data_IF_748643103343
#
_entry.id   IF_748643103343
#
_cell.length_a   1.000
_cell.length_b   1.000
_cell.length_c   1.000
_cell.angle_alpha   90.00
_cell.angle_beta   90.00
_cell.angle_gamma   90.00
#
_symmetry.space_group_name_H-M   'P 1'
#
loop_
_entity.id
_entity.type
_entity.pdbx_description
1 polymer ?
#
# COMPACT_ATOMS: atom_id res chain seq x y z
N UNK A 1 47.55 -43.12 -1.90
CA UNK A 1 46.92 -44.24 -1.34
C UNK A 1 45.02 -44.41 -1.00
N UNK A 2 44.73 -44.68 -2.10
CA UNK A 2 43.11 -45.17 -1.69
C UNK A 2 42.72 -45.85 -0.07
N UNK A 3 41.76 -45.55 0.10
CA UNK A 3 40.53 -46.28 0.70
C UNK A 3 39.14 -45.77 0.33
N UNK A 4 38.63 -46.38 -0.22
CA UNK A 4 36.89 -45.80 -0.01
C UNK A 4 36.22 -46.61 0.82
N UNK A 5 34.74 -46.15 1.74
CA UNK A 5 34.40 -46.34 2.53
C UNK A 5 32.87 -45.98 1.96
N UNK A 6 32.22 -46.66 1.48
CA UNK A 6 30.57 -46.68 1.29
C UNK A 6 30.04 -47.38 2.58
N UNK A 7 29.75 -46.42 3.41
CA UNK A 7 28.28 -46.60 4.49
C UNK A 7 26.53 -45.86 3.52
N UNK A 8 25.91 -46.97 2.77
CA UNK A 8 24.83 -46.57 2.56
C UNK A 8 23.23 -46.70 3.49
N UNK A 9 22.36 -45.85 3.52
CA UNK A 9 21.61 -45.87 4.06
C UNK A 9 20.78 -45.59 5.35
N UNK A 10 20.54 -44.14 5.60
CA UNK A 10 18.82 -44.05 6.21
C UNK A 10 18.44 -42.95 6.47
N UNK A 11 17.31 -42.49 5.95
CA UNK A 11 16.67 -41.40 5.74
C UNK A 11 16.46 -40.10 6.90
N UNK A 12 16.79 -38.70 6.46
CA UNK A 12 16.44 -37.91 7.14
C UNK A 12 16.38 -37.55 8.21
N UNK A 13 16.97 -36.31 8.22
CA UNK A 13 16.91 -34.92 8.83
C UNK A 13 17.53 -33.71 8.56
N UNK A 14 17.48 -32.92 7.37
CA UNK A 14 17.87 -31.53 6.65
C UNK A 14 18.31 -30.73 8.30
N UNK A 15 19.31 -30.72 7.96
CA UNK A 15 20.04 -29.82 9.37
C UNK A 15 19.76 -28.33 8.92
N UNK A 16 19.36 -28.16 9.94
CA UNK A 16 18.92 -26.36 10.29
C UNK A 16 20.09 -25.75 10.78
N UNK A 17 21.04 -25.76 10.15
CA UNK A 17 21.92 -24.13 11.17
C UNK A 17 21.64 -23.59 11.25
N UNK A 18 21.36 -22.55 12.41
CA UNK A 18 21.19 -21.04 12.44
C UNK A 18 22.13 -20.73 13.27
N UNK A 19 23.11 -20.11 12.24
CA UNK A 19 24.28 -19.15 13.13
C UNK A 19 23.99 -18.11 13.96
N UNK A 20 24.27 -18.07 14.93
CA UNK A 20 24.28 -17.23 15.80
C UNK A 20 25.44 -16.06 15.89
N UNK A 21 25.41 -14.79 15.80
CA UNK A 21 25.91 -13.81 16.45
C UNK A 21 25.71 -12.42 15.69
N UNK A 22 24.83 -11.42 16.86
CA UNK A 22 24.35 -10.20 16.35
C UNK A 22 25.56 -9.09 16.52
N UNK A 23 24.97 -7.38 16.18
CA UNK A 23 23.91 -7.01 16.14
C UNK A 23 23.84 -5.56 15.36
N UNK A 24 22.14 -6.10 14.69
CA UNK A 24 20.87 -4.83 14.58
C UNK A 24 19.96 -5.62 13.77
N UNK A 25 19.12 -5.68 14.92
CA UNK A 25 17.51 -6.23 14.46
C UNK A 25 16.99 -5.85 13.17
N UNK A 26 17.44 -5.51 11.90
CA UNK A 26 16.36 -5.19 10.94
C UNK A 26 15.18 -6.50 11.40
N UNK A 27 13.93 -5.66 11.65
CA UNK A 27 12.65 -6.32 11.92
C UNK A 27 12.01 -7.01 10.76
N UNK A 28 12.88 -6.59 9.75
CA UNK A 28 12.27 -7.73 8.36
C UNK A 28 12.91 -8.77 8.30
N UNK A 29 12.43 -9.91 8.05
CA UNK A 29 12.81 -11.38 7.51
C UNK A 29 12.08 -11.34 6.14
N UNK A 30 13.17 -11.80 5.44
CA UNK A 30 13.08 -12.22 3.88
C UNK A 30 12.72 -13.55 3.79
N UNK A 31 11.61 -14.48 3.23
CA UNK A 31 11.13 -15.86 3.06
C UNK A 31 11.70 -16.04 1.37
N UNK A 32 12.34 -16.70 0.63
CA UNK A 32 12.28 -16.66 -0.68
C UNK A 32 11.96 -18.37 -1.15
N UNK A 33 10.54 -18.64 -1.50
CA UNK A 33 10.12 -19.78 -2.26
C UNK A 33 10.68 -20.05 -3.34
N UNK A 34 11.60 -21.41 -3.66
CA UNK A 34 12.39 -21.24 -4.76
C UNK A 34 11.71 -22.32 -5.81
N UNK A 35 10.39 -22.70 -5.16
CA UNK A 35 9.80 -23.60 -6.09
C UNK A 35 8.65 -23.20 -6.71
N UNK A 36 8.05 -21.48 -6.25
CA UNK A 36 7.45 -20.70 -6.91
C UNK A 36 8.02 -19.65 -7.61
N UNK A 37 9.23 -19.03 -7.34
CA UNK A 37 10.23 -18.18 -7.44
C UNK A 37 9.79 -16.89 -6.42
N UNK A 38 9.34 -16.84 -5.39
CA UNK A 38 8.46 -15.35 -4.68
C UNK A 38 9.23 -15.49 -3.19
N UNK A 39 9.30 -14.06 -3.26
CA UNK A 39 10.05 -13.92 -2.01
C UNK A 39 9.03 -13.05 -1.19
N UNK A 40 9.08 -13.16 0.17
CA UNK A 40 8.15 -12.30 1.16
C UNK A 40 8.79 -11.54 2.29
N UNK A 41 8.35 -10.26 1.86
CA UNK A 41 9.57 -9.78 3.48
C UNK A 41 8.10 -9.74 4.79
N UNK A 42 8.74 -9.60 6.15
CA UNK A 42 7.85 -10.21 7.25
C UNK A 42 8.63 -8.72 8.09
N UNK A 43 8.04 -8.39 8.64
CA UNK A 43 8.31 -7.44 9.67
C UNK A 43 7.63 -8.37 10.99
N UNK A 44 8.95 -8.63 11.99
CA UNK A 44 9.00 -9.46 13.02
C UNK A 44 8.04 -9.04 13.94
N UNK A 45 8.21 -7.77 14.08
CA UNK A 45 7.90 -6.41 15.35
C UNK A 45 6.64 -6.24 15.44
N UNK A 46 6.07 -6.65 14.48
CA UNK A 46 4.51 -6.70 14.32
C UNK A 46 3.31 -7.55 14.07
N UNK A 47 2.31 -8.10 15.02
CA UNK A 47 1.53 -9.46 14.51
C UNK A 47 1.06 -9.95 12.78
N UNK A 48 1.56 -8.71 11.56
CA UNK A 48 0.84 -8.78 10.60
C UNK A 48 2.15 -8.70 9.86
N UNK A 49 2.20 -9.22 8.59
CA UNK A 49 2.85 -8.81 7.28
C UNK A 49 1.62 -8.76 6.34
N UNK A 50 2.33 -7.65 5.58
CA UNK A 50 0.99 -7.16 4.37
C UNK A 50 1.30 -6.69 3.33
N UNK A 51 2.28 -6.96 2.91
CA UNK A 51 2.80 -6.32 1.93
C UNK A 51 4.08 -7.15 0.31
N UNK A 52 3.18 -7.86 -0.17
CA UNK A 52 3.76 -8.37 -1.81
C UNK A 52 5.12 -7.53 -2.22
N UNK A 53 6.13 -8.00 -2.48
CA UNK A 53 7.37 -7.00 -2.65
C UNK A 53 7.07 -6.83 -4.34
N UNK A 54 5.62 -7.62 -4.77
CA UNK A 54 5.69 -7.40 -6.25
C UNK A 54 4.13 -7.48 -6.39
N UNK A 55 3.57 -6.08 -6.17
CA UNK A 55 1.77 -5.95 -6.97
C UNK A 55 1.10 -7.26 -7.90
N UNK A 56 0.65 -8.12 -7.24
CA UNK A 56 0.62 -9.37 -7.88
C UNK A 56 -0.71 -8.88 -8.45
N UNK A 57 -1.17 -8.61 -10.03
CA UNK A 57 -2.27 -8.01 -10.94
C UNK A 57 -3.16 -9.41 -10.72
N UNK A 58 -2.77 -10.55 -9.97
CA UNK A 58 -3.72 -11.86 -10.35
C UNK A 58 -4.38 -12.16 -8.88
N UNK A 59 -5.59 -11.81 -8.57
CA UNK A 59 -5.90 -12.28 -7.09
C UNK A 59 -6.00 -13.82 -6.91
N UNK A 60 -5.01 -13.81 -5.59
CA UNK A 60 -5.31 -15.64 -4.84
C UNK A 60 -6.55 -16.16 -5.09
N UNK A 61 -6.62 -17.18 -5.47
CA UNK A 61 -8.29 -17.97 -5.81
C UNK A 61 -8.33 -18.60 -4.60
N UNK A 62 -7.79 -18.89 -3.73
CA UNK A 62 -8.18 -18.74 -2.15
C UNK A 62 -8.98 -17.67 -1.47
N UNK A 63 -8.65 -16.37 -1.95
CA UNK A 63 -9.22 -15.36 -1.15
C UNK A 63 -10.15 -14.47 -2.09
N UNK A 64 -10.41 -15.19 -3.32
CA UNK A 64 -11.67 -14.09 -4.25
C UNK A 64 -12.81 -14.68 -3.93
N UNK A 65 -12.74 -16.04 -3.76
CA UNK A 65 -14.32 -16.61 -3.12
C UNK A 65 -14.92 -16.11 -1.78
N UNK A 66 -13.84 -15.17 -0.72
CA UNK A 66 -14.24 -14.76 0.13
C UNK A 66 -14.99 -13.11 0.06
N UNK A 67 -14.01 -12.84 -0.57
CA UNK A 67 -14.33 -11.22 -1.27
C UNK A 67 -15.45 -10.89 -1.90
N UNK A 68 -15.77 -12.14 -2.52
CA UNK A 68 -17.15 -12.23 -3.78
C UNK A 68 -17.90 -12.42 -2.83
N UNK A 69 -18.10 -12.50 -1.28
CA UNK A 69 -19.13 -13.13 -0.47
C UNK A 69 -19.35 -11.05 -0.23
N UNK A 70 -18.70 -10.61 -0.15
CA UNK A 70 -18.52 -9.05 0.31
C UNK A 70 -18.54 -7.45 -0.83
N UNK A 71 -19.50 -7.98 -1.67
CA UNK A 71 -19.11 -6.72 -2.57
C UNK A 71 -19.15 -5.64 -2.67
N UNK A 72 -20.12 -5.15 -1.27
CA UNK A 72 -20.37 -3.79 -0.32
C UNK A 72 -18.33 -3.01 -0.34
N UNK A 73 -17.90 -4.09 0.07
CA UNK A 73 -15.92 -3.43 0.83
C UNK A 73 -15.23 -3.31 -0.66
N UNK A 74 -15.53 -4.50 -1.46
CA UNK A 74 -14.40 -4.47 -2.79
C UNK A 74 -14.89 -3.59 -3.27
N UNK A 75 -16.01 -2.87 -3.82
CA UNK A 75 -16.18 -1.82 -5.12
C UNK A 75 -15.09 -0.84 -4.51
N UNK A 76 -14.99 0.07 -5.57
CA UNK A 76 -14.21 0.85 -5.10
C UNK A 76 -15.84 2.37 -5.24
N UNK A 77 -15.29 3.36 -4.35
CA UNK A 77 -16.64 4.49 -3.66
C UNK A 77 -17.21 4.46 -5.17
N UNK A 78 -18.30 4.49 -5.48
CA UNK A 78 -19.27 4.74 -6.50
C UNK A 78 -20.30 5.49 -5.96
N UNK A 79 -20.18 6.76 -7.00
CA UNK A 79 -21.05 8.14 -7.48
C UNK A 79 -22.55 7.56 -6.75
N UNK A 80 -23.21 6.73 -7.18
CA UNK A 80 -24.16 6.10 -7.07
C UNK A 80 -24.98 6.03 -5.60
N UNK A 81 -24.17 5.71 -4.43
CA UNK A 81 -24.50 5.14 -3.36
C UNK A 81 -23.63 6.65 -2.96
N UNK A 82 -24.59 7.52 -1.96
CA UNK A 82 -24.07 8.44 -1.72
C UNK A 82 -24.61 8.21 0.22
N UNK A 83 -23.07 8.07 0.89
CA UNK A 83 -22.92 7.60 2.14
C UNK A 83 -23.41 9.14 2.69
N UNK A 84 -24.74 9.18 3.34
CA UNK A 84 -25.17 10.22 4.10
C UNK A 84 -24.52 10.02 5.47
N UNK A 85 -24.01 11.48 5.81
CA UNK A 85 -22.68 11.36 6.87
C UNK A 85 -24.25 11.57 7.82
N UNK A 86 -23.71 10.58 9.00
CA UNK A 86 -24.55 10.99 10.01
C UNK A 86 -24.36 11.73 11.27
N UNK A 87 -22.98 11.94 10.81
CA UNK A 87 -21.84 12.94 11.98
C UNK A 87 -21.13 14.01 10.63
N UNK A 88 -22.09 15.08 11.39
CA UNK A 88 -21.41 16.80 10.71
C UNK A 88 -20.11 16.92 11.29
N UNK A 89 -18.82 16.96 11.20
CA UNK A 89 -17.84 17.58 11.67
C UNK A 89 -17.35 19.05 11.48
N UNK A 90 -17.41 19.76 12.94
CA UNK A 90 -17.14 20.88 12.80
C UNK A 90 -15.55 21.44 13.43
N UNK A 91 -14.86 21.99 12.03
CA UNK A 91 -13.91 22.83 12.45
C UNK A 91 -13.80 23.68 12.85
N UNK A 92 -13.37 24.38 14.25
CA UNK A 92 -13.18 25.79 15.06
C UNK A 92 -12.64 26.68 14.82
N UNK A 93 -12.35 27.65 13.68
CA UNK A 93 -12.13 28.64 13.28
C UNK A 93 -11.97 29.87 13.85
N UNK A 94 -10.30 30.38 14.90
CA UNK A 94 -10.48 32.18 15.09
C UNK A 94 -9.42 32.80 14.17
N UNK A 95 -10.17 33.89 14.42
CA UNK A 95 -9.55 34.98 13.38
C UNK A 95 -9.99 35.12 11.69
N UNK A 96 -9.50 35.81 10.82
CA UNK A 96 -9.98 35.88 9.98
C UNK A 96 -8.90 34.64 8.36
N UNK A 97 -10.36 34.72 7.48
CA UNK A 97 -9.71 33.38 6.26
C UNK A 97 -8.62 34.11 5.58
N UNK A 98 -7.84 32.49 5.61
CA UNK A 98 -6.67 32.52 4.98
C UNK A 98 -6.61 32.60 3.98
N UNK A 99 -6.32 33.52 2.45
CA UNK A 99 -6.14 33.69 1.53
C UNK A 99 -4.28 33.40 0.99
N UNK A 100 -3.96 32.47 -0.21
CA UNK A 100 -2.81 32.62 -1.17
C UNK A 100 -2.85 32.62 -2.35
N UNK A 101 -2.62 33.47 -3.27
CA UNK A 101 -2.97 32.75 -4.76
C UNK A 101 -2.06 31.57 -5.08
N UNK A 102 -2.98 31.25 -6.07
CA UNK A 102 -2.21 29.87 -6.58
C UNK A 102 -1.12 29.98 -7.00
N UNK A 103 -0.20 28.82 -6.92
CA UNK A 103 1.14 28.76 -7.43
C UNK A 103 1.08 27.94 -8.66
N UNK A 104 2.32 28.61 -9.80
CA UNK A 104 2.29 27.72 -10.64
C UNK A 104 3.07 26.45 -11.39
N UNK A 105 2.24 25.46 -11.81
CA UNK A 105 2.68 24.46 -11.70
C UNK A 105 3.58 24.11 -13.29
N UNK A 106 4.08 22.88 -13.37
CA UNK A 106 4.79 22.47 -14.65
C UNK A 106 3.49 22.51 -15.61
N UNK A 107 3.79 22.23 -16.99
CA UNK A 107 2.89 21.77 -17.86
C UNK A 107 2.23 20.06 -17.93
N UNK A 108 3.24 19.15 -17.35
CA UNK A 108 2.77 18.06 -17.16
C UNK A 108 2.26 18.10 -16.23
N UNK A 109 2.24 18.56 -15.03
CA UNK A 109 1.97 18.03 -13.57
C UNK A 109 1.08 18.94 -13.80
N UNK A 110 0.30 20.23 -14.21
CA UNK A 110 -0.89 20.77 -14.31
C UNK A 110 -1.62 19.61 -15.54
N UNK A 111 -1.40 18.81 -16.06
CA UNK A 111 -2.29 18.20 -17.22
C UNK A 111 -2.61 17.01 -15.84
N UNK A 112 -1.55 16.41 -15.28
CA UNK A 112 -2.36 15.16 -14.32
C UNK A 112 -3.09 15.81 -13.29
N UNK A 113 -2.98 17.13 -13.02
CA UNK A 113 -3.91 17.33 -11.64
C UNK A 113 -4.85 18.02 -12.33
N UNK A 114 -5.13 18.32 -13.01
CA UNK A 114 -6.30 18.61 -13.64
C UNK A 114 -7.39 17.05 -13.93
N UNK A 115 -6.31 16.80 -14.47
CA UNK A 115 -7.23 15.00 -14.74
C UNK A 115 -7.75 14.15 -13.32
N UNK A 116 -6.88 14.34 -12.76
CA UNK A 116 -7.10 14.02 -11.51
C UNK A 116 -8.35 14.34 -10.58
N UNK A 117 -7.98 16.03 -10.20
CA UNK A 117 -9.26 17.09 -9.48
C UNK A 117 -10.57 16.69 -10.51
N UNK A 118 -10.28 16.50 -11.95
CA UNK A 118 -12.06 16.17 -12.38
C UNK A 118 -12.43 14.40 -12.15
N UNK A 119 -11.89 13.63 -11.80
CA UNK A 119 -12.17 12.07 -11.14
C UNK A 119 -12.58 12.71 -9.85
N UNK A 120 -11.87 13.22 -9.37
CA UNK A 120 -12.51 13.84 -7.77
C UNK A 120 -14.00 14.35 -7.45
N UNK A 121 -13.85 15.21 -8.93
CA UNK A 121 -15.30 15.74 -8.83
C UNK A 121 -16.75 14.78 -9.56
N UNK A 122 -16.01 13.67 -10.25
CA UNK A 122 -17.33 12.68 -11.45
C UNK A 122 -17.33 11.65 -10.06
N UNK A 123 -16.52 11.16 -8.89
CA UNK A 123 -16.47 10.54 -7.66
C UNK A 123 -17.42 10.95 -6.46
N UNK A 124 -17.99 12.63 -6.68
CA UNK A 124 -18.36 13.34 -6.01
C UNK A 124 -17.77 13.76 -4.52
N UNK A 125 -16.41 13.43 -4.62
CA UNK A 125 -15.44 13.88 -3.18
C UNK A 125 -15.20 15.18 -3.40
N UNK A 126 -15.03 15.97 -4.39
CA UNK A 126 -14.60 17.01 -4.25
C UNK A 126 -16.59 18.28 -4.74
N UNK A 127 -16.54 19.51 -4.82
CA UNK A 127 -17.00 20.08 -5.55
C UNK A 127 -16.80 21.57 -5.58
N UNK A 128 -17.02 22.57 -6.35
CA UNK A 128 -16.93 23.84 -6.84
C UNK A 128 -17.95 24.63 -5.78
N UNK A 129 -16.61 25.68 -4.68
CA UNK A 129 -16.85 26.52 -4.03
C UNK A 129 -16.49 27.79 -4.28
N UNK A 130 -17.31 28.58 -3.63
CA UNK A 130 -16.87 29.94 -3.26
C UNK A 130 -16.36 30.65 -1.97
N UNK A 131 -15.64 29.67 -1.51
CA UNK A 131 -15.16 30.12 -0.06
C UNK A 131 -13.77 31.46 -0.29
N UNK A 132 -14.22 32.28 1.04
CA UNK A 132 -12.82 33.27 1.57
C UNK A 132 -11.71 32.51 1.45
N UNK A 133 -11.71 31.13 2.00
CA UNK A 133 -10.26 30.10 2.00
C UNK A 133 -9.98 29.62 1.03
N UNK A 134 -8.36 29.97 0.57
CA UNK A 134 -7.65 29.66 0.05
C UNK A 134 -6.33 28.46 -0.35
N UNK A 135 -5.50 27.73 -0.03
CA UNK A 135 -4.36 27.46 -0.07
C UNK A 135 -3.67 26.69 -1.33
N UNK A 136 -2.09 27.40 -1.44
CA UNK A 136 -2.10 26.59 -2.92
C UNK A 136 -1.65 25.54 -2.99
N UNK A 137 -2.12 24.59 -3.97
CA UNK A 137 -1.82 22.75 -4.07
C UNK A 137 0.23 22.84 -4.58
N UNK A 138 -0.25 21.75 -3.58
CA UNK A 138 1.36 21.24 -3.97
C UNK A 138 1.72 19.71 -4.56
N UNK A 139 2.22 19.90 -5.56
CA UNK A 139 2.62 18.59 -6.52
C UNK A 139 4.13 18.39 -6.09
N UNK A 140 4.23 17.15 -5.16
CA UNK A 140 5.20 16.25 -4.85
C UNK A 140 5.69 14.88 -5.85
N UNK A 141 7.15 15.03 -6.13
CA UNK A 141 7.37 13.87 -7.15
C UNK A 141 7.14 12.87 -6.14
N UNK A 142 6.88 11.49 -5.90
CA UNK A 142 6.81 10.76 -5.07
C UNK A 142 8.09 9.91 -5.00
N UNK A 143 8.69 9.58 -4.52
CA UNK A 143 10.05 8.39 -5.04
C UNK A 143 9.81 7.20 -5.17
N UNK A 144 10.12 6.65 -6.19
CA UNK A 144 10.25 5.07 -6.09
C UNK A 144 10.72 4.32 -5.03
N UNK A 145 10.45 3.98 -4.43
CA UNK A 145 11.57 3.39 -3.65
C UNK A 145 12.13 1.53 -3.94
#
# INVERSE_FOLDING_TARGET
MFSTLFVSRKHGREEIAATDHPPRISRFLFIKDKRFNISFLIDIGSGNSLIPAVQRKTPIPKFTAFLSKFPAITRPPCADYPVKPSILHYIETLGPPVFVKPRRLAFDRLQITKTEIQHMLDLGHTRPSKSNYASPLHDKKERQF
#
